data_IF_582752597314
#
_entry.id   IF_582752597314
#
_cell.length_a   1.000
_cell.length_b   1.000
_cell.length_c   1.000
_cell.angle_alpha   90.00
_cell.angle_beta   90.00
_cell.angle_gamma   90.00
#
_symmetry.space_group_name_H-M   'P 1'
#
loop_
_entity.id
_entity.type
_entity.pdbx_description
1 polymer ?
#
# COMPACT_ATOMS: atom_id res chain seq x y z
N UNK A 1 -26.71 -9.14 13.99
CA UNK A 1 -26.59 -7.21 13.77
C UNK A 1 -25.30 -7.09 13.11
N UNK A 2 -25.44 -6.54 11.63
CA UNK A 2 -24.15 -6.77 10.49
C UNK A 2 -23.68 -5.29 11.21
N UNK A 3 -22.31 -5.33 12.35
CA UNK A 3 -21.36 -3.89 12.38
C UNK A 3 -21.66 -3.20 11.03
N UNK A 4 -22.07 -2.06 11.59
CA UNK A 4 -21.75 -1.14 10.18
C UNK A 4 -20.23 -0.38 10.12
N UNK A 5 -19.14 -1.53 8.89
CA UNK A 5 -18.37 -1.17 8.82
C UNK A 5 -17.96 0.37 9.13
N UNK A 6 -17.02 0.68 10.14
CA UNK A 6 -16.64 1.52 10.45
C UNK A 6 -15.48 2.31 9.36
N UNK A 7 -15.83 3.47 8.32
CA UNK A 7 -15.03 3.98 7.55
C UNK A 7 -14.13 4.84 8.72
N UNK A 8 -12.50 5.02 8.64
CA UNK A 8 -11.87 5.64 8.88
C UNK A 8 -11.44 6.54 7.96
N UNK A 9 -11.32 6.56 6.96
CA UNK A 9 -10.73 7.47 6.48
C UNK A 9 -11.45 7.15 4.98
N UNK A 10 -12.02 8.34 4.18
CA UNK A 10 -12.56 8.60 2.33
C UNK A 10 -12.06 9.42 1.92
N UNK A 11 -11.45 8.85 0.51
CA UNK A 11 -10.78 9.65 -0.44
C UNK A 11 -12.23 9.53 -1.51
N UNK A 12 -12.38 10.63 -1.75
CA UNK A 12 -13.76 10.70 -2.91
C UNK A 12 -12.87 11.66 -4.29
N UNK A 13 -12.79 11.50 -5.18
CA UNK A 13 -12.43 12.15 -6.51
C UNK A 13 -11.06 12.65 -6.58
N UNK A 14 -9.77 12.47 -5.92
CA UNK A 14 -9.03 12.29 -5.69
C UNK A 14 -7.88 12.96 -7.16
N UNK A 15 -7.51 14.02 -7.45
CA UNK A 15 -6.70 14.35 -8.66
C UNK A 15 -5.27 15.13 -8.07
N UNK A 16 -4.60 14.27 -8.24
CA UNK A 16 -2.97 14.60 -8.02
C UNK A 16 -2.68 15.05 -8.97
N UNK A 17 -1.85 16.55 -8.84
CA UNK A 17 -1.24 17.33 -10.10
C UNK A 17 0.44 17.81 -9.52
N UNK A 18 1.72 17.63 -10.51
CA UNK A 18 2.72 18.24 -9.76
C UNK A 18 3.07 18.85 -11.31
N UNK A 19 3.62 20.61 -10.81
CA UNK A 19 4.45 21.59 -11.49
C UNK A 19 5.87 20.94 -12.22
N UNK A 20 5.85 20.80 -13.31
CA UNK A 20 7.63 20.13 -13.45
C UNK A 20 7.82 21.16 -14.27
N UNK A 21 8.35 22.13 -14.25
CA UNK A 21 8.69 23.41 -15.32
C UNK A 21 7.44 23.49 -16.06
N UNK A 22 7.65 23.55 -17.53
CA UNK A 22 6.21 24.46 -18.42
C UNK A 22 5.43 23.28 -18.76
N UNK A 23 5.26 21.77 -17.74
CA UNK A 23 4.09 20.80 -18.08
C UNK A 23 3.46 20.59 -16.51
N UNK A 24 2.47 20.29 -16.74
CA UNK A 24 1.93 19.92 -15.46
C UNK A 24 1.54 18.50 -15.86
N UNK A 25 1.92 17.18 -14.60
CA UNK A 25 1.88 15.89 -14.37
C UNK A 25 0.61 15.51 -13.63
N UNK A 26 -0.09 14.63 -14.37
CA UNK A 26 -1.32 14.44 -13.44
C UNK A 26 -0.93 13.11 -13.05
N UNK A 27 -0.32 12.65 -12.05
CA UNK A 27 -0.30 12.07 -10.84
C UNK A 27 -1.09 10.77 -10.52
N UNK A 28 -2.42 11.25 -9.77
CA UNK A 28 -3.43 10.50 -9.75
C UNK A 28 -4.77 11.21 -9.96
N UNK A 29 -5.52 10.60 -11.07
CA UNK A 29 -6.80 10.51 -12.21
C UNK A 29 -8.27 10.79 -11.38
N UNK A 30 -8.58 10.92 -10.41
CA UNK A 30 -9.85 10.65 -9.66
C UNK A 30 -10.08 9.15 -8.98
N UNK A 31 -9.15 9.15 -8.24
CA UNK A 31 -9.40 7.87 -6.81
C UNK A 31 -10.14 8.43 -5.97
N UNK A 32 -11.29 7.26 -5.81
CA UNK A 32 -11.85 6.99 -4.62
C UNK A 32 -11.77 5.88 -4.27
N UNK A 33 -11.72 5.82 -2.90
CA UNK A 33 -11.69 4.94 -1.87
C UNK A 33 -12.19 4.97 -0.59
N UNK A 34 -12.63 4.02 0.24
CA UNK A 34 -12.88 3.70 1.51
C UNK A 34 -11.87 3.22 2.27
N UNK A 35 -11.39 3.16 3.25
CA UNK A 35 -10.56 2.52 4.13
C UNK A 35 -11.18 2.47 5.61
N UNK A 36 -11.35 1.08 5.94
CA UNK A 36 -12.41 0.76 6.69
C UNK A 36 -11.41 0.30 8.16
N UNK A 37 -12.18 0.28 9.71
CA UNK A 37 -11.28 0.33 10.34
C UNK A 37 -11.18 -0.77 11.19
N UNK A 38 -9.56 -1.18 11.13
CA UNK A 38 -9.18 -2.62 11.09
C UNK A 38 -8.96 -3.48 10.06
N UNK A 39 -9.00 -2.95 9.00
CA UNK A 39 -8.76 -3.34 7.91
C UNK A 39 -7.38 -3.39 7.07
N UNK A 40 -6.90 -4.69 6.62
CA UNK A 40 -5.79 -4.26 5.83
C UNK A 40 -6.05 -4.03 4.46
N UNK A 41 -5.96 -2.86 3.49
CA UNK A 41 -5.83 -2.55 2.38
C UNK A 41 -4.41 -2.58 1.97
N UNK A 42 -4.32 -3.63 1.04
CA UNK A 42 -3.17 -3.60 -0.09
C UNK A 42 -3.66 -2.60 -1.35
N UNK A 43 -2.42 -1.68 -1.77
CA UNK A 43 -2.12 -0.71 -2.97
C UNK A 43 -1.13 -1.57 -3.24
N UNK A 44 -1.75 -2.20 -4.84
CA UNK A 44 -0.77 -2.67 -5.76
C UNK A 44 -0.69 -2.28 -7.21
N UNK A 45 0.25 -2.51 -7.53
CA UNK A 45 0.61 -1.64 -9.30
C UNK A 45 1.88 -1.86 -9.58
N UNK A 46 2.14 -1.58 -10.93
CA UNK A 46 3.75 -1.42 -11.51
C UNK A 46 4.18 -0.16 -10.35
N UNK A 47 5.67 -0.14 -10.73
CA UNK A 47 6.29 1.43 -10.79
C UNK A 47 5.77 2.87 -10.94
N UNK A 48 5.68 3.48 -10.43
CA UNK A 48 4.93 5.02 -10.85
C UNK A 48 3.25 5.11 -10.97
N UNK A 49 2.82 3.95 -10.81
CA UNK A 49 1.57 3.95 -10.81
C UNK A 49 0.81 4.70 -10.16
N UNK A 50 0.99 5.49 -9.04
CA UNK A 50 0.29 6.73 -8.16
C UNK A 50 0.33 6.28 -6.82
N UNK A 51 0.83 5.41 -6.22
CA UNK A 51 0.57 4.12 -4.95
C UNK A 51 0.75 5.32 -3.84
N UNK A 52 2.30 5.32 -4.00
CA UNK A 52 3.27 6.38 -3.05
C UNK A 52 2.44 7.76 -2.78
N UNK A 53 2.04 8.78 -4.40
CA UNK A 53 1.44 9.64 -4.30
C UNK A 53 0.40 9.95 -3.74
N UNK A 54 -0.32 8.99 -3.85
CA UNK A 54 -1.82 8.56 -3.28
C UNK A 54 -1.68 8.66 -1.83
N UNK A 55 -0.90 8.20 -0.87
CA UNK A 55 -0.99 8.12 0.59
C UNK A 55 -0.24 8.79 0.74
N UNK A 56 0.86 9.72 0.59
CA UNK A 56 1.40 11.01 1.09
C UNK A 56 0.22 11.69 0.94
N UNK A 57 -0.74 12.41 0.10
CA UNK A 57 -2.35 12.74 0.37
C UNK A 57 -2.69 12.81 1.48
N UNK A 58 -2.51 11.85 2.27
CA UNK A 58 -3.66 11.37 3.57
C UNK A 58 -2.18 11.91 4.58
N UNK A 59 -1.18 12.30 4.34
CA UNK A 59 -0.10 12.97 5.48
C UNK A 59 0.02 14.18 5.05
N UNK A 60 0.11 14.83 4.09
CA UNK A 60 0.03 15.72 3.56
C UNK A 60 1.20 16.27 3.06
N UNK A 61 2.24 15.03 2.93
CA UNK A 61 3.63 14.83 2.54
C UNK A 61 4.08 15.21 1.07
N UNK A 62 3.10 15.50 0.32
CA UNK A 62 3.54 15.45 -0.94
C UNK A 62 4.77 16.15 -1.03
N UNK A 63 5.44 16.62 -2.61
CA UNK A 63 6.57 17.19 -2.49
C UNK A 63 5.56 18.93 -2.40
N UNK A 64 6.58 20.07 -2.86
CA UNK A 64 6.22 21.37 -2.55
C UNK A 64 5.63 21.59 -3.92
N UNK A 65 6.04 20.95 -4.89
CA UNK A 65 5.36 21.23 -6.16
C UNK A 65 4.18 20.40 -6.69
N UNK A 66 3.42 19.22 -5.78
CA UNK A 66 2.69 18.52 -5.65
C UNK A 66 1.36 19.30 -5.34
N UNK A 67 0.13 18.84 -5.87
CA UNK A 67 -0.94 19.49 -4.61
C UNK A 67 -1.86 18.61 -5.21
N UNK A 68 -3.00 18.53 -4.23
CA UNK A 68 -4.24 17.93 -4.16
C UNK A 68 -5.72 19.09 -5.07
N UNK A 69 -5.11 18.76 -7.06
CA UNK A 69 -6.13 19.80 -7.59
C UNK A 69 -7.59 19.54 -7.36
N UNK A 70 -8.20 18.30 -7.04
CA UNK A 70 -9.50 18.13 -7.03
C UNK A 70 -9.73 17.18 -6.33
N UNK A 71 -10.69 16.69 -5.04
CA UNK A 71 -11.57 15.90 -4.25
C UNK A 71 -11.13 15.74 -3.04
N UNK A 72 -11.56 15.13 -2.56
CA UNK A 72 -11.70 15.29 -0.59
C UNK A 72 -11.43 14.27 -0.12
N UNK A 73 -10.86 14.59 1.20
CA UNK A 73 -9.58 13.51 1.80
C UNK A 73 -10.27 13.52 3.05
N UNK A 74 -11.45 12.81 3.93
CA UNK A 74 -11.70 12.93 5.12
C UNK A 74 -11.47 11.79 5.98
N UNK A 75 -10.77 12.28 7.36
CA UNK A 75 -10.36 11.35 8.01
C UNK A 75 -11.05 11.66 9.43
N UNK A 76 -12.16 10.30 10.30
CA UNK A 76 -12.79 10.77 11.01
C UNK A 76 -13.81 11.78 11.55
N UNK A 77 -14.13 12.09 10.08
CA UNK A 77 -14.88 13.89 10.07
C UNK A 77 -13.95 15.11 9.90
N UNK A 78 -12.94 15.02 9.66
CA UNK A 78 -11.65 15.56 9.47
C UNK A 78 -11.71 16.30 8.18
N UNK A 79 -11.82 16.92 6.90
CA UNK A 79 -11.28 17.29 5.72
C UNK A 79 -9.87 17.78 5.82
N UNK A 80 -8.83 17.12 4.92
CA UNK A 80 -7.22 17.04 5.53
C UNK A 80 -7.11 17.75 4.07
N UNK A 81 -8.06 18.11 3.25
CA UNK A 81 -7.41 18.82 2.18
C UNK A 81 -7.38 20.30 2.30
N UNK A 82 -8.04 20.05 3.68
CA UNK A 82 -8.34 22.06 4.74
C UNK A 82 -7.08 22.31 4.83
N UNK A 83 -6.13 21.34 5.29
CA UNK A 83 -4.78 21.44 6.12
C UNK A 83 -3.50 22.22 4.88
N UNK A 84 -3.31 23.24 5.42
CA UNK A 84 -1.80 24.00 4.61
C UNK A 84 -0.90 24.16 5.15
N UNK A 85 -0.54 24.14 6.66
CA UNK A 85 0.80 24.58 7.23
C UNK A 85 1.06 23.32 7.78
N UNK A 86 2.23 23.17 8.23
CA UNK A 86 3.40 21.81 8.50
C UNK A 86 2.91 21.49 10.39
N UNK A 87 2.31 22.66 10.35
CA UNK A 87 1.52 22.96 12.20
C UNK A 87 0.53 22.60 12.27
N UNK A 88 -0.86 22.50 11.04
CA UNK A 88 -1.70 22.13 11.04
C UNK A 88 -1.69 20.17 10.92
N UNK A 89 -0.48 19.96 10.30
CA UNK A 89 -0.51 18.51 10.18
C UNK A 89 0.45 17.40 11.19
N UNK A 90 1.10 18.57 12.09
CA UNK A 90 1.36 18.07 13.44
C UNK A 90 0.95 17.13 14.00
N UNK A 91 -0.31 17.22 14.49
CA UNK A 91 -1.20 16.62 15.49
C UNK A 91 -1.59 15.17 14.71
N UNK A 92 -1.76 15.38 13.56
CA UNK A 92 -1.69 14.17 12.67
C UNK A 92 -0.54 13.05 12.16
N UNK A 93 0.34 13.70 12.03
CA UNK A 93 1.38 12.82 11.29
C UNK A 93 1.62 12.26 12.59
N UNK A 94 2.51 10.68 12.49
CA UNK A 94 2.67 9.92 13.43
C UNK A 94 1.80 9.50 14.92
N UNK A 95 1.07 10.46 14.89
CA UNK A 95 -0.08 10.27 16.23
C UNK A 95 -1.45 9.85 15.30
N UNK A 96 -1.70 9.78 14.67
CA UNK A 96 -2.90 9.74 13.84
C UNK A 96 -2.85 8.88 12.90
N UNK A 97 -2.14 9.40 12.08
CA UNK A 97 -1.80 8.26 10.78
C UNK A 97 -0.12 8.45 10.71
N UNK A 98 0.14 7.34 10.77
CA UNK A 98 1.99 7.23 10.86
C UNK A 98 2.16 6.22 9.25
N UNK A 99 3.40 6.87 8.57
CA UNK A 99 3.78 5.91 7.92
C UNK A 99 5.18 5.64 7.60
N UNK A 100 5.36 3.89 7.39
CA UNK A 100 6.99 2.97 6.95
C UNK A 100 7.36 3.82 5.65
N UNK A 101 8.10 4.51 5.14
CA UNK A 101 8.45 4.86 4.25
C UNK A 101 9.27 3.60 3.59
N UNK A 102 9.20 3.86 2.15
CA UNK A 102 10.55 3.06 1.41
C UNK A 102 12.10 3.43 2.12
N UNK A 103 12.92 2.23 2.11
CA UNK A 103 14.04 2.01 2.67
C UNK A 103 14.11 2.72 4.02
N UNK A 104 14.41 1.63 4.79
CA UNK A 104 14.32 1.90 6.37
C UNK A 104 16.32 2.49 6.27
N UNK A 105 16.74 1.96 5.93
CA UNK A 105 18.30 2.38 5.75
C UNK A 105 18.14 3.95 5.93
N UNK A 106 17.63 4.96 5.39
CA UNK A 106 17.41 6.10 5.19
C UNK A 106 16.52 6.93 6.28
N UNK A 107 15.87 5.63 6.96
CA UNK A 107 14.86 6.64 7.91
C UNK A 107 15.36 6.68 8.97
N UNK A 108 16.68 5.68 9.40
CA UNK A 108 17.10 5.95 10.69
C UNK A 108 18.32 7.00 10.94
N UNK A 109 18.66 8.00 11.54
CA UNK A 109 19.60 8.65 11.77
C UNK A 109 20.97 7.92 12.06
N UNK A 110 21.88 7.77 10.97
CA UNK A 110 22.95 7.27 11.61
C UNK A 110 23.77 7.76 12.87
N UNK A 111 23.64 8.79 12.59
CA UNK A 111 24.84 9.60 14.35
C UNK A 111 23.94 9.86 15.38
N UNK A 112 22.48 9.38 15.03
CA UNK A 112 21.54 8.83 16.72
C UNK A 112 21.30 7.75 17.37
N UNK A 113 21.39 7.68 18.51
CA UNK A 113 21.26 6.20 19.46
C UNK A 113 19.67 5.80 18.78
N UNK A 114 19.53 4.48 18.44
CA UNK A 114 18.57 4.03 18.32
C UNK A 114 17.07 4.23 19.27
N UNK A 115 17.77 4.05 20.89
CA UNK A 115 17.20 4.94 21.84
C UNK A 115 16.51 6.35 21.69
N UNK A 116 17.43 7.16 21.31
CA UNK A 116 17.42 8.47 21.20
C UNK A 116 16.08 8.87 20.60
N UNK A 117 16.49 7.95 18.70
CA UNK A 117 15.13 8.25 17.79
C UNK A 117 13.41 8.10 18.08
N UNK A 118 13.35 6.93 19.23
CA UNK A 118 12.11 6.45 19.53
C UNK A 118 11.54 7.18 20.68
N UNK A 119 12.59 7.34 21.56
CA UNK A 119 12.31 8.35 23.20
C UNK A 119 11.62 9.91 22.23
N UNK A 120 12.40 10.60 21.32
CA UNK A 120 12.28 11.77 20.71
C UNK A 120 10.44 12.20 20.39
N UNK A 121 10.29 10.84 19.61
CA UNK A 121 8.83 11.12 19.22
C UNK A 121 7.66 10.58 20.57
N UNK A 122 8.31 9.83 21.91
CA UNK A 122 7.11 9.93 22.67
C UNK A 122 6.98 11.12 23.38
N UNK A 123 8.30 11.70 23.64
CA UNK A 123 7.97 13.06 24.21
C UNK A 123 7.23 13.93 23.59
N UNK A 124 8.16 14.25 21.87
CA UNK A 124 7.29 15.50 21.62
C UNK A 124 5.82 15.11 21.43
N UNK A 125 5.35 14.11 21.13
CA UNK A 125 3.90 13.93 21.23
C UNK A 125 2.84 12.99 22.22
N UNK A 126 3.01 12.68 23.04
CA UNK A 126 2.84 12.22 24.40
C UNK A 126 3.43 12.60 25.84
N UNK A 127 3.95 13.84 25.61
CA UNK A 127 4.49 14.76 26.96
C UNK A 127 4.73 14.23 27.99
N UNK A 128 5.81 12.65 27.70
CA UNK A 128 6.37 11.82 28.63
C UNK A 128 7.27 12.20 29.10
N UNK A 129 7.68 12.27 30.39
CA UNK A 129 9.19 12.52 31.02
C UNK A 129 10.27 11.28 29.71
N UNK A 130 11.69 12.03 30.05
CA UNK A 130 12.61 11.39 29.50
C UNK A 130 12.48 9.93 29.85
N UNK A 131 12.17 9.84 31.12
CA UNK A 131 12.48 8.41 32.24
C UNK A 131 11.17 7.43 31.41
N UNK A 132 9.68 7.52 31.83
CA UNK A 132 8.76 7.23 30.88
C UNK A 132 9.23 7.10 29.41
N UNK A 133 9.76 7.73 28.78
CA UNK A 133 10.19 7.22 27.02
C UNK A 133 11.05 6.44 26.88
N UNK A 134 12.22 6.32 28.02
CA UNK A 134 13.03 4.91 27.93
C UNK A 134 12.29 3.93 28.08
N UNK A 135 11.99 3.95 29.00
CA UNK A 135 11.11 2.89 29.56
C UNK A 135 10.18 2.07 28.63
N UNK A 136 9.39 2.91 27.75
CA UNK A 136 8.46 2.90 27.08
C UNK A 136 9.22 2.32 25.64
N UNK A 137 10.32 3.27 25.26
CA UNK A 137 10.79 2.81 23.83
C UNK A 137 11.52 1.40 23.76
N UNK A 138 11.94 0.94 25.18
CA UNK A 138 12.33 -0.64 25.50
C UNK A 138 11.57 -1.48 25.50
N UNK A 139 10.14 -1.40 25.80
CA UNK A 139 8.40 -2.20 25.41
C UNK A 139 8.80 -2.24 24.41
N UNK A 140 8.89 -1.07 23.08
CA UNK A 140 8.14 -1.35 21.64
C UNK A 140 9.02 -1.76 21.20
N UNK A 141 10.41 -1.50 21.65
CA UNK A 141 11.56 -2.66 21.27
C UNK A 141 11.57 -3.85 21.14
N UNK A 142 11.39 -4.38 22.23
CA UNK A 142 10.94 -5.83 22.88
C UNK A 142 9.62 -6.85 21.77
N UNK A 143 8.93 -5.21 22.20
CA UNK A 143 7.63 -6.33 21.22
C UNK A 143 8.13 -6.36 19.64
N UNK A 144 8.66 -5.48 19.40
CA UNK A 144 8.84 -5.72 17.65
C UNK A 144 10.12 -6.55 17.56
N UNK A 145 10.70 -7.15 18.68
CA UNK A 145 11.48 -8.38 18.89
C UNK A 145 13.55 -8.33 18.63
N UNK A 146 13.38 -6.91 19.21
CA UNK A 146 14.99 -6.54 19.33
C UNK A 146 15.14 -7.30 20.71
N UNK A 147 15.99 -8.75 19.83
CA UNK A 147 16.91 -9.21 21.92
C UNK A 147 17.43 -8.23 22.35
N UNK A 148 17.42 -8.35 23.66
CA UNK A 148 18.57 -7.51 24.30
C UNK A 148 18.06 -5.72 24.51
N UNK A 149 16.86 -5.59 23.98
CA UNK A 149 16.42 -4.42 23.90
C UNK A 149 16.79 -3.34 25.07
N UNK A 150 17.01 -3.02 26.25
CA UNK A 150 18.00 -2.33 26.97
C UNK A 150 19.41 -2.05 26.96
N UNK A 151 20.15 -3.07 26.56
CA UNK A 151 21.73 -2.92 26.13
C UNK A 151 21.75 -2.40 25.10
N UNK A 152 20.48 -2.89 24.02
CA UNK A 152 20.72 -2.21 22.43
C UNK A 152 20.13 -0.69 22.22
N UNK A 153 19.46 -0.13 23.24
CA UNK A 153 18.96 1.58 23.32
C UNK A 153 20.21 2.12 22.73
N UNK A 154 21.34 2.12 23.57
CA UNK A 154 22.34 2.72 22.86
C UNK A 154 23.45 2.50 22.01
N UNK A 155 23.00 1.74 21.13
CA UNK A 155 22.85 1.26 19.80
C UNK A 155 23.02 2.24 18.50
N UNK A 156 23.93 2.58 17.58
CA UNK A 156 23.75 3.37 16.77
C UNK A 156 22.95 2.21 15.27
N UNK A 157 22.20 2.93 14.60
CA UNK A 157 21.82 2.33 13.32
C UNK A 157 22.76 1.24 12.59
N UNK A 158 23.98 1.69 12.20
CA UNK A 158 24.99 0.85 11.88
C UNK A 158 25.78 -0.31 12.40
N UNK A 159 25.25 -0.61 13.81
CA UNK A 159 25.01 -1.78 14.82
C UNK A 159 23.97 -3.00 14.23
N UNK A 160 23.15 -1.94 13.82
CA UNK A 160 21.86 -3.16 13.39
C UNK A 160 21.64 -3.87 12.08
N UNK A 161 21.23 -5.34 11.83
CA UNK A 161 20.94 -5.68 10.64
C UNK A 161 20.01 -5.26 9.95
N UNK A 162 19.67 -5.24 8.75
CA UNK A 162 18.37 -4.94 8.06
C UNK A 162 17.37 -5.24 8.74
N UNK A 163 16.85 -6.00 9.12
CA UNK A 163 15.79 -6.40 9.88
C UNK A 163 15.61 -5.83 11.11
N UNK A 164 16.59 -5.78 12.05
CA UNK A 164 16.37 -5.24 13.61
C UNK A 164 16.11 -3.67 12.72
N UNK A 165 16.88 -2.93 11.58
CA UNK A 165 16.48 -1.24 11.64
C UNK A 165 15.05 -1.08 11.26
N UNK A 166 14.84 -2.26 10.46
CA UNK A 166 12.98 -2.66 10.06
C UNK A 166 12.21 -2.54 11.20
N UNK A 167 12.04 -3.39 12.22
CA UNK A 167 11.96 -3.19 13.49
C UNK A 167 12.02 -2.36 14.21
N UNK A 168 12.86 -1.36 14.44
CA UNK A 168 13.24 -0.20 15.05
C UNK A 168 12.18 0.88 14.39
N UNK A 169 11.93 0.73 12.85
CA UNK A 169 10.80 1.94 11.76
C UNK A 169 9.97 1.69 12.31
N UNK A 170 9.56 0.30 12.80
CA UNK A 170 8.23 0.19 13.10
C UNK A 170 7.77 0.45 14.31
N UNK A 171 8.65 0.63 15.48
CA UNK A 171 8.53 0.45 16.86
C UNK A 171 8.18 2.04 16.94
N UNK A 172 9.27 2.80 16.26
CA UNK A 172 8.87 4.24 16.05
C UNK A 172 7.62 4.70 15.53
N UNK A 173 7.01 4.31 14.42
CA UNK A 173 5.77 4.26 14.20
C UNK A 173 5.01 4.45 14.95
N UNK A 174 4.58 3.19 15.69
CA UNK A 174 3.73 2.56 16.89
C UNK A 174 4.41 3.52 17.84
N UNK A 175 5.04 4.03 18.05
CA UNK A 175 5.31 4.73 19.53
C UNK A 175 4.28 5.66 19.92
N UNK A 176 3.44 6.00 18.82
CA UNK A 176 2.36 7.26 19.83
C UNK A 176 1.18 6.52 19.05
N UNK A 177 0.73 4.97 18.70
CA UNK A 177 -0.35 4.03 18.58
C UNK A 177 -1.46 5.06 17.65
N UNK A 178 -0.70 4.84 16.53
CA UNK A 178 -1.93 5.81 14.95
C UNK A 178 -3.18 4.60 15.18
N UNK A 179 -3.84 5.76 14.51
CA UNK A 179 -5.26 4.80 13.87
C UNK A 179 -4.60 4.22 12.88
N UNK A 180 -4.19 4.55 11.81
CA UNK A 180 -3.59 4.35 10.52
C UNK A 180 -2.33 4.33 10.59
N UNK A 181 -1.74 2.70 9.60
CA UNK A 181 -0.53 2.92 9.76
C UNK A 181 -0.47 2.64 8.03
N UNK A 182 0.77 3.35 7.41
CA UNK A 182 0.96 3.22 5.54
C UNK A 182 2.52 2.83 5.95
N UNK A 183 2.26 1.20 5.24
CA UNK A 183 3.32 1.09 4.93
C UNK A 183 3.98 1.06 3.35
N UNK A 184 4.45 1.88 2.97
CA UNK A 184 5.41 1.79 1.88
C UNK A 184 6.83 0.72 1.74
N UNK A 185 6.17 -0.07 0.86
CA UNK A 185 6.98 -1.01 0.56
C UNK A 185 7.68 -1.48 2.07
N UNK A 186 7.49 -2.14 2.69
CA UNK A 186 7.65 -2.12 3.97
C UNK A 186 9.46 -3.16 4.35
N UNK A 187 8.99 -4.39 3.39
CA UNK A 187 10.02 -5.16 3.36
C UNK A 187 10.68 -5.44 1.72
N UNK A 188 11.21 -4.38 1.21
CA UNK A 188 11.47 -4.22 -0.52
C UNK A 188 12.97 -4.05 0.65
N UNK A 189 13.91 -4.95 -0.19
CA UNK A 189 15.58 -5.27 0.00
C UNK A 189 15.59 -6.23 1.30
N UNK A 190 14.49 -7.03 1.91
CA UNK A 190 15.46 -8.10 2.74
C UNK A 190 14.82 -8.79 2.07
N UNK A 191 15.36 -10.27 2.92
CA UNK A 191 15.26 -11.35 2.33
C UNK A 191 14.08 -12.19 2.61
N UNK A 192 13.64 -13.05 1.93
CA UNK A 192 12.46 -13.80 2.06
C UNK A 192 12.06 -14.38 3.31
N UNK A 193 13.16 -14.43 3.90
CA UNK A 193 12.76 -15.40 5.27
C UNK A 193 12.61 -14.34 6.41
N UNK A 194 13.19 -12.90 6.13
CA UNK A 194 13.14 -11.77 7.14
C UNK A 194 11.76 -10.82 6.71
N UNK A 195 11.43 -10.90 5.13
CA UNK A 195 10.32 -10.77 4.89
C UNK A 195 9.26 -11.24 5.43
N UNK A 196 8.95 -12.28 5.87
CA UNK A 196 7.86 -13.07 6.04
C UNK A 196 7.74 -12.82 7.79
N UNK A 197 8.78 -12.74 7.98
CA UNK A 197 8.60 -12.09 9.87
C UNK A 197 8.46 -10.89 9.90
N UNK A 198 8.68 -9.75 9.20
CA UNK A 198 8.25 -8.56 9.21
C UNK A 198 6.66 -8.51 8.80
N UNK A 199 6.11 -9.71 7.65
CA UNK A 199 4.53 -9.61 7.62
C UNK A 199 4.00 -10.25 8.75
N UNK A 200 4.17 -11.25 9.48
CA UNK A 200 4.01 -11.78 10.70
C UNK A 200 3.85 -10.83 11.85
N UNK A 201 5.28 -10.25 12.25
CA UNK A 201 4.68 -8.76 12.95
C UNK A 201 3.97 -7.68 13.45
N UNK A 202 3.53 -7.75 11.78
CA UNK A 202 2.91 -6.23 11.51
C UNK A 202 1.37 -6.80 11.71
N UNK A 203 0.96 -8.11 11.72
CA UNK A 203 -0.16 -8.79 11.75
C UNK A 203 -0.69 -8.59 12.94
N UNK A 204 0.37 -9.53 14.12
CA UNK A 204 0.55 -9.37 15.48
C UNK A 204 0.14 -7.85 15.79
N UNK A 205 0.65 -7.29 15.39
CA UNK A 205 1.03 -6.00 16.16
C UNK A 205 -0.54 -4.97 15.54
N UNK A 206 -1.24 -5.60 14.31
CA UNK A 206 -2.36 -4.82 14.20
C UNK A 206 -3.45 -5.50 15.09
N UNK A 207 -3.56 -6.48 15.51
CA UNK A 207 -4.28 -7.66 15.96
C UNK A 207 -4.34 -6.79 17.37
N UNK A 208 -3.12 -6.42 18.24
CA UNK A 208 -3.09 -5.97 19.08
C UNK A 208 -3.50 -4.59 19.77
N UNK A 209 -2.92 -3.87 18.78
CA UNK A 209 -3.14 -2.35 18.35
C UNK A 209 -4.80 -2.33 18.15
N UNK A 210 -5.30 -2.44 17.05
CA UNK A 210 -6.35 -2.42 16.63
C UNK A 210 -6.39 -1.06 15.36
N UNK A 211 -5.19 -1.12 14.78
CA UNK A 211 -5.27 0.16 14.03
C UNK A 211 -5.25 -0.40 12.28
N UNK A 212 -5.51 0.42 11.46
CA UNK A 212 -5.95 0.14 9.97
C UNK A 212 -4.88 0.48 9.31
N UNK A 213 -4.29 -0.73 8.42
CA UNK A 213 -3.13 -0.89 7.51
C UNK A 213 -3.69 -0.47 6.09
N UNK A 214 -2.87 0.60 5.66
CA UNK A 214 -2.29 0.90 4.16
C UNK A 214 -1.19 -0.44 3.58
N UNK A 215 -1.22 -1.04 2.90
CA UNK A 215 0.32 -1.64 2.22
C UNK A 215 0.35 -1.47 1.17
N UNK A 216 1.43 -0.73 0.76
CA UNK A 216 1.93 -0.83 -0.28
C UNK A 216 2.87 -1.42 -1.02
N UNK A 217 2.29 -2.57 -2.07
CA UNK A 217 3.80 -3.20 -2.35
C UNK A 217 3.59 -3.64 -3.66
N UNK A 218 4.73 -3.84 -4.61
CA UNK A 218 4.58 -4.42 -5.66
C UNK A 218 4.62 -6.17 -5.50
N UNK A 219 4.73 -6.56 -4.70
CA UNK A 219 4.69 -8.13 -4.46
C UNK A 219 3.46 -8.70 -4.08
N UNK A 220 2.38 -9.41 -5.35
CA UNK A 220 1.82 -9.93 -5.31
C UNK A 220 1.33 -10.91 -4.21
N UNK A 221 2.68 -11.77 -3.86
CA UNK A 221 2.65 -12.58 -3.31
C UNK A 221 2.70 -12.43 -1.68
N UNK A 222 3.21 -11.22 -1.15
CA UNK A 222 2.60 -10.53 0.10
C UNK A 222 1.35 -9.94 0.03
N UNK A 223 0.78 -9.74 -0.61
CA UNK A 223 -0.61 -9.35 -0.99
C UNK A 223 -1.39 -10.09 -0.47
N UNK A 224 -1.49 -11.30 -0.72
CA UNK A 224 -1.97 -12.58 -0.45
C UNK A 224 -2.08 -13.14 0.95
N UNK A 225 -0.46 -12.90 1.55
CA UNK A 225 -0.45 -12.99 2.48
C UNK A 225 -1.38 -12.13 3.72
N UNK A 226 -1.12 -10.84 3.78
CA UNK A 226 -1.64 -9.90 4.39
C UNK A 226 -2.58 -9.31 4.52
N UNK A 227 -3.40 -8.68 3.20
CA UNK A 227 -4.51 -7.94 3.03
C UNK A 227 -6.03 -8.89 2.80
N UNK A 228 -6.85 -8.12 3.71
CA UNK A 228 -8.22 -8.16 3.33
C UNK A 228 -8.55 -7.71 2.07
N UNK A 229 -8.45 -6.45 1.66
CA UNK A 229 -8.78 -6.11 0.37
C UNK A 229 -7.56 -5.55 -0.52
N UNK A 230 -7.84 -5.38 -1.83
CA UNK A 230 -6.70 -5.29 -2.80
C UNK A 230 -7.44 -3.79 -3.44
N UNK A 231 -6.73 -3.12 -3.96
CA UNK A 231 -6.99 -2.19 -4.77
C UNK A 231 -5.37 -2.35 -5.97
N UNK A 232 -6.09 -2.44 -7.07
CA UNK A 232 -5.31 -2.66 -7.95
C UNK A 232 -4.67 -0.72 -8.57
N UNK A 233 -3.97 -0.16 -9.17
CA UNK A 233 -3.49 1.01 -9.23
C UNK A 233 -2.54 0.90 -10.58
N UNK A 234 -3.26 2.00 -11.52
CA UNK A 234 -2.98 1.53 -12.73
C UNK A 234 -2.91 3.14 -13.18
N UNK A 235 -1.38 3.63 -13.94
CA UNK A 235 -1.37 5.35 -14.38
C UNK A 235 -2.29 6.31 -13.49
N UNK A 236 -2.12 6.09 -12.30
CA UNK A 236 -3.42 7.37 -11.43
C UNK A 236 -4.46 6.87 -11.10
N UNK A 237 -5.02 5.80 -11.68
CA UNK A 237 -6.33 5.55 -11.18
C UNK A 237 -6.10 4.13 -10.48
N UNK A 238 -7.46 3.54 -9.51
CA UNK A 238 -7.56 2.22 -9.67
C UNK A 238 -8.80 1.51 -10.25
N UNK A 239 -8.11 0.69 -11.22
CA UNK A 239 -8.53 0.21 -11.86
C UNK A 239 -9.22 -1.40 -11.84
N UNK A 240 -9.14 -2.09 -10.67
CA UNK A 240 -9.54 -2.80 -9.83
C UNK A 240 -9.29 -3.20 -8.06
N UNK A 241 -10.59 -3.12 -7.64
CA UNK A 241 -10.84 -3.59 -6.77
C UNK A 241 -11.90 -4.78 -5.67
N UNK A 242 -11.29 -4.99 -4.60
CA UNK A 242 -12.16 -6.06 -4.14
C UNK A 242 -11.19 -6.71 -2.85
N UNK A 243 -12.06 -8.18 -2.09
CA UNK A 243 -11.29 -8.93 -0.94
C UNK A 243 -9.88 -9.35 -2.24
N UNK A 244 -9.16 -9.64 -1.43
CA UNK A 244 -7.76 -10.40 -2.11
C UNK A 244 -8.16 -11.80 -2.85
N UNK A 245 -9.41 -12.53 -1.86
CA UNK A 245 -9.68 -13.66 -2.70
C UNK A 245 -11.07 -12.97 -3.89
N UNK A 246 -11.14 -12.46 -4.47
CA UNK A 246 -11.91 -11.86 -5.40
C UNK A 246 -10.79 -11.38 -6.55
N UNK A 247 -9.99 -10.49 -6.26
CA UNK A 247 -8.86 -10.21 -7.13
C UNK A 247 -7.90 -11.01 -7.55
N UNK A 248 -7.64 -12.39 -6.39
CA UNK A 248 -6.66 -13.13 -6.91
C UNK A 248 -7.20 -14.20 -7.81
N UNK A 249 -8.53 -14.58 -7.21
CA UNK A 249 -9.02 -15.87 -8.13
C UNK A 249 -10.32 -15.81 -8.81
N UNK A 250 -10.70 -14.38 -9.18
CA UNK A 250 -11.71 -13.94 -10.50
C UNK A 250 -11.28 -12.41 -10.85
N UNK A 251 -9.72 -12.12 -10.56
CA UNK A 251 -9.53 -10.88 -11.61
C UNK A 251 -10.69 -10.75 -12.86
N UNK A 252 -11.17 -9.36 -12.82
CA UNK A 252 -11.95 -8.78 -13.70
C UNK A 252 -11.00 -7.91 -15.10
N UNK A 253 -9.96 -7.32 -14.53
CA UNK A 253 -9.35 -6.11 -14.99
C UNK A 253 -7.88 -6.92 -15.85
N UNK A 254 -8.14 -6.71 -17.55
CA UNK A 254 -6.73 -7.19 -18.35
C UNK A 254 -5.28 -6.92 -17.45
N UNK A 255 -5.03 -5.62 -16.76
CA UNK A 255 -3.62 -5.34 -16.23
C UNK A 255 -3.69 -6.24 -15.35
N UNK A 256 -5.04 -6.50 -14.01
CA UNK A 256 -4.98 -7.45 -13.02
C UNK A 256 -4.10 -9.28 -13.44
N UNK A 257 -4.88 -9.06 -14.39
CA UNK A 257 -4.24 -10.63 -15.37
C UNK A 257 -3.02 -10.66 -15.78
N UNK A 258 -2.65 -9.65 -15.86
CA UNK A 258 -1.20 -9.14 -16.68
C UNK A 258 -0.51 -9.40 -15.36
N UNK A 259 -0.70 -9.10 -14.20
CA UNK A 259 0.40 -8.58 -12.67
C UNK A 259 0.36 -10.25 -12.10
N UNK A 260 -1.19 -10.51 -12.14
CA UNK A 260 -0.82 -11.85 -11.70
C UNK A 260 -0.39 -13.09 -12.57
N UNK A 261 -0.07 -12.87 -13.81
CA UNK A 261 0.76 -13.84 -14.85
C UNK A 261 2.40 -13.84 -14.55
N UNK A 262 2.54 -12.49 -14.09
CA UNK A 262 3.75 -12.26 -13.34
C UNK A 262 4.69 -12.72 -12.44
N UNK A 263 3.73 -13.57 -11.66
CA UNK A 263 3.78 -14.08 -10.01
C UNK A 263 4.55 -15.38 -10.71
N UNK A 264 6.17 -15.24 -9.29
CA UNK A 264 7.21 -15.92 -9.88
C UNK A 264 7.24 -17.38 -9.58
N UNK A 265 5.77 -18.01 -9.04
CA UNK A 265 5.15 -19.00 -8.69
C UNK A 265 4.92 -19.58 -10.22
N UNK A 266 4.28 -18.88 -10.97
CA UNK A 266 3.80 -18.98 -12.55
C UNK A 266 4.86 -19.10 -12.96
N UNK A 267 6.16 -19.21 -13.27
CA UNK A 267 7.60 -19.52 -13.85
C UNK A 267 7.05 -20.82 -14.38
N UNK A 268 7.08 -20.18 -15.76
CA UNK A 268 7.67 -21.90 -16.68
C UNK A 268 8.66 -22.65 -16.22
N UNK A 269 8.75 -23.74 -17.06
CA UNK A 269 9.89 -25.13 -16.92
C UNK A 269 10.88 -24.97 -17.03
N UNK A 270 11.29 -23.51 -18.24
CA UNK A 270 11.90 -22.74 -18.53
C UNK A 270 12.70 -22.14 -17.37
N UNK A 271 11.87 -21.68 -16.14
CA UNK A 271 12.19 -20.34 -15.12
C UNK A 271 11.62 -19.15 -16.17
N UNK A 272 11.12 -18.91 -17.17
CA UNK A 272 10.77 -17.36 -18.14
C UNK A 272 9.30 -17.08 -17.25
N UNK A 273 9.54 -15.71 -17.01
CA UNK A 273 8.49 -15.08 -16.11
C UNK A 273 7.73 -14.32 -17.39
N UNK A 274 6.49 -14.29 -17.36
CA UNK A 274 5.64 -13.26 -18.16
C UNK A 274 5.68 -11.96 -17.32
N UNK A 275 6.13 -11.19 -18.65
CA UNK A 275 6.16 -9.57 -18.44
C UNK A 275 5.71 -8.73 -19.20
N UNK A 276 4.57 -8.09 -18.98
CA UNK A 276 3.96 -7.41 -19.03
C UNK A 276 4.48 -6.63 -20.47
N UNK A 277 3.97 -6.66 -22.07
CA UNK A 277 4.54 -5.56 -22.82
C UNK A 277 4.20 -4.26 -22.67
N UNK A 278 5.10 -4.01 -23.50
CA UNK A 278 5.46 -2.36 -23.89
C UNK A 278 6.06 -1.65 -22.20
N UNK A 279 5.64 -0.05 -22.55
CA UNK A 279 6.05 0.44 -21.28
C UNK A 279 4.64 1.38 -20.61
N UNK A 280 4.07 1.73 -19.64
CA UNK A 280 3.34 2.81 -19.32
C UNK A 280 3.04 3.59 -19.66
N UNK A 281 2.00 4.60 -19.90
CA UNK A 281 1.64 5.70 -20.28
C UNK A 281 2.41 6.91 -19.87
N UNK A 282 2.57 7.86 -20.25
CA UNK A 282 3.42 8.90 -19.84
C UNK A 282 2.03 10.18 -19.21
N UNK A 283 2.27 10.67 -17.64
CA UNK A 283 1.93 11.14 -17.51
C UNK A 283 1.69 12.79 -17.78
N UNK A 284 2.38 13.04 -18.22
CA UNK A 284 2.69 14.34 -18.94
C UNK A 284 1.34 14.79 -19.84
N UNK A 285 0.90 13.41 -21.12
CA UNK A 285 0.29 13.88 -21.51
C UNK A 285 -1.18 13.71 -21.48
N UNK A 286 -2.15 13.67 -21.91
CA UNK A 286 -3.53 13.86 -21.80
C UNK A 286 -3.64 11.76 -22.29
N UNK A 287 -4.41 11.35 -21.08
CA UNK A 287 -4.87 10.17 -21.77
C UNK A 287 -6.26 10.13 -22.15
N UNK A 288 -6.59 9.86 -23.45
CA UNK A 288 -7.45 8.93 -24.18
C UNK A 288 -8.03 7.49 -23.68
N UNK A 289 -9.41 7.57 -23.44
CA UNK A 289 -9.39 6.36 -23.27
C UNK A 289 -9.11 5.41 -22.00
N UNK A 290 -9.10 4.07 -21.49
CA UNK A 290 -8.29 3.37 -20.85
C UNK A 290 -6.77 3.66 -21.04
N UNK A 291 -5.71 3.95 -20.30
CA UNK A 291 -4.70 4.35 -19.91
C UNK A 291 -4.13 2.58 -20.22
N UNK A 292 -4.83 1.45 -20.02
CA UNK A 292 -3.98 0.14 -20.14
C UNK A 292 -4.28 -0.68 -21.79
N UNK A 293 -4.82 0.55 -22.71
CA UNK A 293 -5.34 -0.03 -24.07
C UNK A 293 -4.01 -0.04 -24.78
N UNK A 294 -3.31 0.51 -24.93
CA UNK A 294 -2.13 0.12 -25.62
C UNK A 294 -1.06 -1.08 -25.36
N UNK A 295 -1.56 -2.02 -24.21
CA UNK A 295 -0.66 -2.91 -23.22
C UNK A 295 -1.54 -4.19 -23.43
N UNK A 296 -3.42 -3.51 -23.46
CA UNK A 296 -3.90 -4.53 -23.70
C UNK A 296 -3.81 -5.70 -24.47
N UNK A 297 -3.95 -7.38 -24.54
CA UNK A 297 -4.00 -8.25 -26.06
C UNK A 297 -5.74 -8.00 -25.60
N UNK A 298 -6.46 -7.61 -24.76
CA UNK A 298 -8.16 -7.51 -25.26
C UNK A 298 -8.33 -5.98 -25.62
N UNK A 299 -7.66 -4.98 -25.45
CA UNK A 299 -8.12 -3.85 -26.41
C UNK A 299 -9.35 -4.03 -27.42
N UNK A 300 -10.36 -3.48 -27.22
CA UNK A 300 -11.49 -2.95 -28.47
C UNK A 300 -11.23 -1.45 -28.20
N UNK A 301 -11.83 -0.99 -29.68
CA UNK A 301 -11.75 0.40 -30.68
C UNK A 301 -12.27 1.30 -29.43
N UNK A 302 -13.59 0.72 -28.51
CA UNK A 302 -13.81 1.58 -27.09
C UNK A 302 -12.75 2.09 -26.35
N UNK A 303 -12.10 1.39 -25.87
CA UNK A 303 -10.72 1.63 -25.28
C UNK A 303 -9.67 2.36 -25.39
N UNK A 304 -9.81 2.64 -26.73
CA UNK A 304 -9.24 3.83 -27.22
C UNK A 304 -9.74 5.48 -27.19
N UNK A 305 -10.98 5.45 -27.03
CA UNK A 305 -11.99 7.08 -26.96
C UNK A 305 -12.38 7.14 -26.01
N UNK A 306 -13.03 5.72 -24.89
CA UNK A 306 -13.91 6.60 -23.75
C UNK A 306 -13.09 5.90 -22.66
N UNK A 307 -13.14 6.28 -21.41
CA UNK A 307 -12.96 5.61 -20.08
C UNK A 307 -13.98 4.45 -19.64
N UNK A 308 -13.22 3.67 -19.34
CA UNK A 308 -13.87 2.60 -19.13
C UNK A 308 -14.98 2.53 -17.65
N UNK A 309 -15.87 2.28 -17.92
CA UNK A 309 -17.28 2.71 -16.57
C UNK A 309 -16.65 1.67 -15.16
N UNK A 310 -17.08 2.49 -14.24
CA UNK A 310 -16.65 1.05 -13.23
C UNK A 310 -18.07 0.20 -12.89
N UNK A 311 -17.38 -0.89 -13.15
CA UNK A 311 -18.91 -1.90 -13.14
C UNK A 311 -18.49 -3.13 -11.54
N UNK A 312 -19.78 -3.03 -11.17
CA UNK A 312 -19.84 -3.96 -9.96
C UNK A 312 -20.28 -5.43 -10.36
N UNK A 313 -19.13 -6.57 -10.23
CA UNK A 313 -19.07 -7.83 -9.90
C UNK A 313 -19.70 -8.37 -8.64
N UNK A 314 -19.32 -7.98 -7.76
CA UNK A 314 -20.14 -8.33 -6.25
C UNK A 314 -20.37 -7.12 -5.56
N UNK A 315 -20.90 -7.41 -4.78
CA UNK A 315 -21.09 -5.89 -3.78
C UNK A 315 -19.62 -5.53 -3.33
N UNK A 316 -19.05 -6.45 -3.17
CA UNK A 316 -17.24 -5.98 -2.58
C UNK A 316 -16.58 -5.70 -3.57
N UNK A 317 -16.58 -6.08 -5.38
CA UNK A 317 -15.67 -5.93 -6.02
C UNK A 317 -16.03 -5.18 -7.29
N UNK A 318 -15.06 -4.60 -8.07
CA UNK A 318 -15.56 -4.04 -9.14
C UNK A 318 -14.02 -3.96 -9.74
N UNK A 319 -14.33 -3.86 -11.15
CA UNK A 319 -13.19 -3.26 -11.96
C UNK A 319 -13.57 -2.24 -12.93
N UNK A 320 -12.96 -1.19 -13.66
CA UNK A 320 -12.94 -0.28 -14.64
C UNK A 320 -12.48 -0.97 -15.95
N UNK A 321 -12.76 -1.66 -16.77
CA UNK A 321 -13.09 -2.45 -17.79
C UNK A 321 -14.09 -2.46 -18.57
N UNK A 322 -13.84 -1.52 -19.62
CA UNK A 322 -14.95 -2.60 -20.96
C UNK A 322 -15.58 -3.95 -21.42
N UNK A 323 -15.01 -5.16 -20.87
CA UNK A 323 -14.72 -6.10 -21.29
C UNK A 323 -16.01 -7.07 -20.46
N UNK A 324 -16.16 -5.94 -18.96
CA UNK A 324 -17.82 -6.46 -18.06
C UNK A 324 -19.11 -5.92 -18.89
N UNK A 325 -18.65 -4.84 -20.12
CA UNK A 325 -20.24 -4.45 -20.42
C UNK A 325 -20.99 -5.32 -21.09
N UNK A 326 -21.83 -5.31 -21.36
CA UNK A 326 -23.14 -6.50 -21.64
C UNK A 326 -22.49 -6.92 -23.30
N UNK A 327 -22.18 -5.61 -23.79
CA UNK A 327 -22.04 -5.77 -25.57
C UNK A 327 -20.40 -6.45 -25.32
N UNK A 328 -19.60 -6.58 -24.24
CA UNK A 328 -18.33 -7.32 -24.70
C UNK A 328 -18.35 -8.52 -25.46
N UNK A 329 -16.94 -8.64 -26.37
CA UNK A 329 -17.39 -10.33 -26.28
C UNK A 329 -16.63 -11.29 -24.92
N UNK A 330 -16.99 -12.31 -25.06
CA UNK A 330 -17.14 -13.45 -23.59
C UNK A 330 -15.38 -13.42 -24.03
N UNK A 331 -14.88 -13.00 -23.32
CA UNK A 331 -13.41 -13.14 -23.09
C UNK A 331 -12.94 -13.82 -21.75
N UNK A 332 -12.14 -15.03 -21.91
CA UNK A 332 -11.49 -15.81 -20.77
C UNK A 332 -10.23 -15.02 -20.56
N UNK A 333 -9.99 -15.04 -19.05
CA UNK A 333 -8.58 -15.42 -18.31
C UNK A 333 -7.30 -16.25 -19.06
N UNK A 334 -6.42 -15.25 -19.13
CA UNK A 334 -4.88 -16.12 -19.57
C UNK A 334 -5.16 -17.85 -18.70
N UNK A 335 -4.32 -18.71 -19.16
CA UNK A 335 -4.94 -20.03 -18.96
C UNK A 335 -3.81 -20.15 -17.75
N UNK A 336 -2.68 -19.75 -18.08
CA UNK A 336 -1.79 -19.34 -16.91
C UNK A 336 -2.35 -19.48 -15.44
N UNK A 337 -3.09 -18.06 -15.43
CA UNK A 337 -3.63 -17.84 -14.03
C UNK A 337 -5.72 -18.56 -13.92
N UNK A 338 -5.40 -19.24 -14.85
CA UNK A 338 -6.61 -20.10 -14.49
C UNK A 338 -6.33 -20.99 -12.77
N UNK A 339 -7.22 -21.59 -12.11
CA UNK A 339 -7.07 -22.47 -11.19
C UNK A 339 -6.09 -22.08 -10.02
N UNK A 340 -5.91 -20.54 -10.03
CA UNK A 340 -4.84 -19.94 -9.50
C UNK A 340 -4.79 -20.53 -7.79
N UNK A 341 -5.76 -20.96 -7.36
CA UNK A 341 -5.64 -21.27 -5.79
C UNK A 341 -5.28 -22.70 -5.93
N UNK A 342 -5.13 -23.78 -6.99
CA UNK A 342 -4.54 -25.05 -6.68
C UNK A 342 -3.44 -24.76 -7.55
N UNK A 343 -2.91 -24.20 -8.52
CA UNK A 343 -1.56 -23.66 -8.32
C UNK A 343 -0.25 -23.36 -7.57
N UNK A 344 -1.17 -22.19 -6.96
CA UNK A 344 -0.04 -21.47 -5.76
C UNK A 344 -0.34 -22.38 -4.33
N UNK A 345 -1.48 -23.28 -4.04
CA UNK A 345 -1.50 -24.14 -3.14
C UNK A 345 -0.66 -25.06 -2.90
N UNK A 346 -0.38 -26.02 -4.50
CA UNK A 346 0.52 -27.18 -4.76
C UNK A 346 1.84 -26.39 -4.95
N UNK A 347 2.28 -25.38 -5.11
CA UNK A 347 4.01 -25.38 -4.88
C UNK A 347 4.50 -24.04 -3.80
N UNK A 348 3.13 -23.56 -2.72
CA UNK A 348 3.73 -22.90 -1.96
C UNK A 348 2.71 -23.84 -0.97
N UNK A 349 3.96 -24.90 -0.09
CA UNK A 349 3.34 -25.22 1.16
C UNK A 349 2.29 -24.70 2.15
N UNK A 350 1.65 -24.61 1.77
CA UNK A 350 0.21 -23.49 3.04
C UNK A 350 -0.08 -24.75 3.56
N UNK A 351 0.28 -25.63 4.93
CA UNK A 351 -0.26 -26.53 5.42
C UNK A 351 -1.10 -25.69 6.61
N UNK A 352 -1.15 -24.84 6.08
CA UNK A 352 -1.83 -23.74 7.39
C UNK A 352 -2.99 -22.80 7.21
N UNK A 353 -3.87 -23.51 5.95
CA UNK A 353 -5.68 -22.22 5.69
C UNK A 353 -6.65 -23.46 5.94
N UNK A 354 -5.68 -24.83 6.61
CA UNK A 354 -7.35 -25.82 6.96
C UNK A 354 -6.83 -25.99 8.44
N UNK A 355 -7.64 -24.91 9.43
CA UNK A 355 -8.07 -25.43 10.54
C UNK A 355 -9.49 -24.35 11.24
#
# INVERSE_FOLDING_TARGET
MTQEKNVILTARDIVVEFDVRDKVLTAIRGVSLDLIEGEVLALVGESGSGKSVLTKTFTGMLEENGRVAQGTIDYRGQDLTKLKSNKDWEPIRGVKIATIFQDPMTSLDPINTIGSQITEVIIKHQKRTPKEAKEMAVDYMNKVGIPDAEKRFNEYPFQYSGGMRQRIVIAIALACRPDILICDEPTTALDVTIQAQIIDLLKSLQQEYEFTTIFITHDLGVVASIADKVAVMYAGEIVEYGTVEEVFYDPRHPYTWSLLSSLPQLADDKGELYSIPGTPPSLYSHLQGDAFALRSDYAMEIDFEEKPPQIYVTDTHWAKTWLLHENAPKVNKPAVIDDLHEKISSKMGFAHLDA
#
